data_IF_225247560461
#
_entry.id   IF_225247560461
#
_cell.length_a   1.000
_cell.length_b   1.000
_cell.length_c   1.000
_cell.angle_alpha   90.00
_cell.angle_beta   90.00
_cell.angle_gamma   90.00
#
_symmetry.space_group_name_H-M   'P 1'
#
loop_
_entity.id
_entity.type
_entity.pdbx_description
1 polymer ?
#
# COMPACT_ATOMS: atom_id res chain seq x y z
N UNK A 1 -54.44 22.25 -40.13
CA UNK A 1 -54.90 21.11 -39.60
C UNK A 1 -53.40 21.20 -38.54
N UNK A 2 -52.84 22.16 -37.76
CA UNK A 2 -51.27 21.81 -37.14
C UNK A 2 -51.49 20.67 -36.38
N UNK A 3 -50.88 19.46 -36.81
CA UNK A 3 -50.41 18.28 -36.22
C UNK A 3 -50.03 18.71 -34.63
N UNK A 4 -50.30 18.61 -33.49
CA UNK A 4 -49.50 19.14 -32.30
C UNK A 4 -48.46 18.35 -31.87
N UNK A 5 -47.26 19.01 -32.37
CA UNK A 5 -46.09 17.93 -31.79
C UNK A 5 -46.37 17.47 -30.40
N UNK A 6 -46.04 16.70 -30.18
CA UNK A 6 -46.85 15.92 -28.92
C UNK A 6 -45.33 15.71 -28.35
N UNK A 7 -45.12 16.02 -27.47
CA UNK A 7 -44.47 17.18 -26.76
C UNK A 7 -42.95 16.53 -26.84
N UNK A 8 -41.80 16.86 -27.68
CA UNK A 8 -40.76 16.23 -27.70
C UNK A 8 -40.08 15.98 -26.43
N UNK A 9 -40.24 16.61 -25.49
CA UNK A 9 -39.62 16.70 -24.00
C UNK A 9 -40.09 15.23 -23.35
N UNK A 10 -41.38 14.61 -23.82
CA UNK A 10 -41.97 13.67 -23.50
C UNK A 10 -41.34 12.36 -24.35
N UNK A 11 -41.20 12.30 -25.40
CA UNK A 11 -40.13 11.13 -25.41
C UNK A 11 -39.24 11.17 -25.61
N UNK A 12 -38.57 12.67 -25.05
CA UNK A 12 -36.92 12.33 -24.66
C UNK A 12 -36.87 11.58 -23.14
N UNK A 13 -37.89 12.20 -22.37
CA UNK A 13 -37.69 11.46 -20.80
C UNK A 13 -38.26 10.08 -20.80
N UNK A 14 -38.68 9.33 -21.89
CA UNK A 14 -39.29 8.04 -21.67
C UNK A 14 -38.25 7.43 -22.46
N UNK A 15 -37.56 7.66 -23.57
CA UNK A 15 -35.84 7.50 -23.99
C UNK A 15 -34.78 7.38 -22.16
N UNK A 16 -34.93 8.33 -22.04
CA UNK A 16 -34.14 8.27 -20.73
C UNK A 16 -34.18 7.48 -19.63
N UNK A 17 -35.43 7.03 -19.44
CA UNK A 17 -36.15 6.00 -18.31
C UNK A 17 -35.57 4.72 -18.70
N UNK A 18 -35.93 4.78 -20.54
CA UNK A 18 -35.02 3.50 -20.92
C UNK A 18 -33.67 2.91 -21.07
N UNK A 19 -33.07 4.20 -21.03
CA UNK A 19 -31.41 4.20 -20.89
C UNK A 19 -30.98 3.93 -19.67
N UNK A 20 -31.37 4.59 -18.81
CA UNK A 20 -31.69 4.19 -17.11
C UNK A 20 -31.80 3.09 -16.39
N UNK A 21 -32.90 2.27 -17.36
CA UNK A 21 -33.01 1.13 -17.08
C UNK A 21 -31.69 -0.18 -17.65
N UNK A 22 -31.63 0.20 -18.60
CA UNK A 22 -30.41 -0.35 -19.52
C UNK A 22 -29.01 -0.33 -18.32
N UNK A 23 -28.90 0.83 -18.06
CA UNK A 23 -27.78 1.01 -17.48
C UNK A 23 -27.73 0.89 -16.25
N UNK A 24 -29.14 0.25 -15.57
CA UNK A 24 -29.03 -0.29 -14.19
C UNK A 24 -28.55 -2.22 -14.61
N UNK A 25 -29.04 -2.38 -15.40
CA UNK A 25 -28.93 -3.98 -15.94
C UNK A 25 -27.81 -4.01 -16.12
N UNK A 26 -27.05 -3.31 -17.24
CA UNK A 26 -25.50 -3.03 -17.28
C UNK A 26 -24.64 -3.06 -15.86
N UNK A 27 -24.67 -2.24 -15.19
CA UNK A 27 -24.14 -1.95 -13.93
C UNK A 27 -24.67 -3.84 -12.90
N UNK A 28 -25.71 -4.11 -13.14
CA UNK A 28 -25.68 -5.55 -12.31
C UNK A 28 -25.06 -6.55 -12.89
N UNK A 29 -25.05 -6.42 -13.65
CA UNK A 29 -24.50 -7.57 -14.79
C UNK A 29 -23.10 -7.37 -14.75
N UNK A 30 -22.53 -5.95 -14.42
CA UNK A 30 -20.84 -6.66 -14.31
C UNK A 30 -20.06 -7.44 -13.65
N UNK A 31 -19.46 -8.11 -14.12
CA UNK A 31 -18.63 -8.87 -13.14
C UNK A 31 -18.15 -9.09 -12.22
N UNK A 32 -18.87 -10.40 -11.25
CA UNK A 32 -17.91 -9.96 -9.76
C UNK A 32 -16.56 -9.92 -9.87
N UNK A 33 -15.74 -10.73 -10.79
CA UNK A 33 -14.24 -10.53 -10.87
C UNK A 33 -13.75 -9.16 -10.58
N UNK A 34 -14.08 -8.32 -11.31
CA UNK A 34 -13.97 -6.82 -11.65
C UNK A 34 -13.89 -6.18 -10.23
N UNK A 35 -14.84 -6.40 -9.51
CA UNK A 35 -15.36 -5.67 -8.65
C UNK A 35 -14.38 -5.74 -7.65
N UNK A 36 -14.22 -7.39 -7.77
CA UNK A 36 -13.14 -8.19 -6.52
C UNK A 36 -11.95 -7.43 -6.59
N UNK A 37 -11.24 -7.09 -7.95
CA UNK A 37 -9.97 -7.11 -7.61
C UNK A 37 -9.76 -5.36 -7.94
N UNK A 38 -10.84 -4.84 -8.33
CA UNK A 38 -11.01 -3.51 -7.72
C UNK A 38 -10.51 -3.29 -5.77
N UNK A 39 -11.67 -3.82 -5.07
CA UNK A 39 -11.46 -4.09 -3.97
C UNK A 39 -10.33 -4.56 -3.34
N UNK A 40 -9.69 -5.13 -4.05
CA UNK A 40 -8.06 -5.92 -3.20
C UNK A 40 -7.07 -4.84 -3.76
N UNK A 41 -7.14 -4.18 -4.86
CA UNK A 41 -6.51 -3.20 -5.16
C UNK A 41 -6.50 -1.94 -4.16
N UNK A 42 -7.55 -1.68 -4.08
CA UNK A 42 -7.89 -0.39 -3.23
C UNK A 42 -7.08 -0.85 -1.80
N UNK A 43 -7.67 -1.83 -0.96
CA UNK A 43 -7.23 -2.62 0.13
C UNK A 43 -5.83 -2.50 0.39
N UNK A 44 -4.73 -2.87 -0.69
CA UNK A 44 -3.19 -2.82 -0.68
C UNK A 44 -3.00 -1.82 -0.68
N UNK A 45 -3.44 -0.70 -1.53
CA UNK A 45 -3.03 0.51 -1.99
C UNK A 45 -2.79 1.23 -0.42
N UNK A 46 -4.16 1.45 0.28
CA UNK A 46 -4.74 1.90 1.73
C UNK A 46 -3.76 1.16 2.34
N UNK A 47 -3.22 -0.15 2.35
CA UNK A 47 -3.09 -0.85 3.97
C UNK A 47 -1.58 -0.36 3.45
N UNK A 48 -0.89 -0.05 2.09
CA UNK A 48 0.47 -0.17 1.72
C UNK A 48 0.89 1.73 2.34
N UNK A 49 -0.55 2.54 1.89
CA UNK A 49 -0.50 4.20 2.32
C UNK A 49 0.09 4.22 4.15
N UNK A 50 -1.36 3.18 4.87
CA UNK A 50 -0.61 3.45 6.35
C UNK A 50 0.26 2.79 7.12
N UNK A 51 1.08 1.55 6.45
CA UNK A 51 2.05 0.67 6.61
C UNK A 51 4.02 1.77 6.20
N UNK A 52 3.52 2.50 5.21
CA UNK A 52 4.47 4.18 5.00
C UNK A 52 4.34 4.92 5.93
N UNK A 53 3.13 5.54 5.99
CA UNK A 53 2.85 6.31 7.48
C UNK A 53 3.40 6.32 8.46
N UNK A 54 2.56 4.75 9.15
CA UNK A 54 3.32 4.11 10.42
C UNK A 54 4.41 4.38 10.41
N UNK A 55 5.46 3.61 9.49
CA UNK A 55 7.19 3.60 9.52
C UNK A 55 7.68 5.18 9.56
N UNK A 56 6.93 6.29 8.97
CA UNK A 56 7.38 7.30 9.75
C UNK A 56 6.99 7.73 10.38
N UNK A 57 6.19 7.48 11.18
CA UNK A 57 5.51 7.59 12.60
C UNK A 57 6.63 6.95 13.86
N UNK A 58 6.96 5.67 13.57
CA UNK A 58 8.06 4.78 14.49
C UNK A 58 9.26 5.65 14.25
N UNK A 59 9.54 6.24 12.87
CA UNK A 59 10.60 6.80 13.10
C UNK A 59 10.40 8.45 13.93
N UNK A 60 9.69 8.84 13.73
CA UNK A 60 9.53 10.31 14.39
C UNK A 60 9.70 10.38 15.88
N UNK A 61 8.81 9.33 16.04
CA UNK A 61 8.70 9.14 18.11
C UNK A 61 9.90 8.33 18.31
N UNK A 62 10.44 7.44 17.53
CA UNK A 62 11.70 7.13 18.39
C UNK A 62 12.98 8.18 17.89
N UNK A 63 12.96 9.02 16.98
CA UNK A 63 13.65 10.21 17.22
C UNK A 63 13.84 11.79 18.09
N UNK A 64 12.34 11.66 18.41
CA UNK A 64 12.22 12.75 19.37
C UNK A 64 12.51 12.25 20.69
N UNK A 65 11.75 11.02 20.93
CA UNK A 65 12.37 10.28 22.51
C UNK A 65 13.62 10.56 22.70
N UNK A 66 14.58 10.53 21.69
CA UNK A 66 16.30 10.63 22.37
C UNK A 66 16.59 11.69 22.72
N UNK A 67 16.08 13.15 21.56
CA UNK A 67 15.82 14.38 21.56
C UNK A 67 15.70 14.88 23.05
N UNK A 68 14.34 14.56 23.46
CA UNK A 68 13.78 14.78 24.93
C UNK A 68 14.43 14.46 25.79
N UNK A 69 14.73 13.11 25.43
CA UNK A 69 15.49 12.63 27.05
C UNK A 69 16.77 12.59 27.10
N UNK A 70 17.55 13.20 26.13
CA UNK A 70 18.83 13.64 25.96
C UNK A 70 19.17 15.29 26.41
N UNK A 71 17.84 16.24 26.27
CA UNK A 71 17.57 17.59 26.32
C UNK A 71 17.28 17.31 28.13
N UNK A 72 16.18 16.49 28.22
CA UNK A 72 15.35 16.21 29.36
C UNK A 72 16.04 15.39 30.50
N UNK A 73 17.75 14.72 30.31
CA UNK A 73 18.38 14.22 31.36
C UNK A 73 18.31 14.67 32.85
N UNK A 74 17.91 15.46 33.48
CA UNK A 74 17.66 16.10 34.50
C UNK A 74 16.65 15.14 35.16
N UNK A 75 16.03 14.92 34.65
CA UNK A 75 13.99 14.29 35.15
C UNK A 75 13.43 13.10 34.78
N UNK A 76 14.09 11.69 34.89
CA UNK A 76 13.54 10.61 34.45
C UNK A 76 13.17 9.96 33.03
N UNK A 77 13.97 8.99 33.02
CA UNK A 77 14.06 8.04 31.55
C UNK A 77 12.79 7.27 31.60
N UNK A 78 12.40 8.01 30.53
CA UNK A 78 10.91 7.43 29.72
C UNK A 78 11.31 6.66 28.30
N UNK A 79 10.27 5.73 28.34
CA UNK A 79 10.48 4.96 27.16
C UNK A 79 10.13 6.10 26.04
N UNK A 80 10.52 5.82 24.57
CA UNK A 80 10.48 6.43 23.47
C UNK A 80 8.96 6.16 22.93
N UNK A 81 8.48 5.51 23.10
CA UNK A 81 7.28 4.85 22.55
C UNK A 81 7.25 4.14 21.19
N UNK A 82 8.63 3.99 20.77
CA UNK A 82 8.82 3.10 19.53
C UNK A 82 7.81 1.64 19.21
N UNK A 83 8.63 1.01 20.22
CA UNK A 83 7.61 -0.15 19.83
C UNK A 83 5.99 -0.35 19.92
N UNK A 84 5.50 0.49 20.65
CA UNK A 84 4.13 0.92 20.63
C UNK A 84 3.63 1.37 19.43
N UNK A 85 3.92 2.57 18.71
CA UNK A 85 4.28 3.14 17.40
C UNK A 85 3.95 1.80 16.50
N UNK A 86 5.26 0.77 16.43
CA UNK A 86 5.78 -0.28 15.50
C UNK A 86 4.16 -1.21 15.60
N UNK A 87 3.82 -1.69 16.87
CA UNK A 87 2.44 -2.34 16.62
C UNK A 87 1.36 -1.91 16.51
N UNK A 88 1.33 -0.56 17.01
CA UNK A 88 0.01 0.00 16.57
C UNK A 88 -0.01 0.78 14.77
N UNK A 89 1.35 0.71 14.05
CA UNK A 89 1.23 0.69 13.00
C UNK A 89 1.03 -0.79 11.95
N UNK A 90 0.78 -1.47 12.35
CA UNK A 90 0.21 -3.21 11.71
C UNK A 90 -0.86 -3.34 12.32
N UNK A 91 -1.35 -2.96 13.37
CA UNK A 91 -3.09 -2.53 13.75
C UNK A 91 -3.18 -1.69 12.42
N UNK A 92 -3.08 -0.70 12.50
CA UNK A 92 -3.91 0.10 11.36
C UNK A 92 -3.16 -0.31 10.08
N UNK A 93 -2.62 -1.06 9.35
CA UNK A 93 -2.08 -1.36 8.65
C UNK A 93 -3.41 -3.02 8.03
N UNK A 94 -3.68 -3.47 8.86
CA UNK A 94 -4.56 -4.74 9.16
C UNK A 94 -6.12 -3.99 9.00
N UNK A 95 -6.18 -3.19 9.55
CA UNK A 95 -7.63 -2.44 9.76
C UNK A 95 -7.67 -1.83 8.25
N UNK A 96 -6.53 -1.18 8.07
CA UNK A 96 -6.84 -0.74 6.63
C UNK A 96 -7.30 -1.52 5.50
N UNK A 97 -6.45 -2.71 5.27
CA UNK A 97 -6.75 -3.96 4.58
C UNK A 97 -8.39 -3.91 5.08
N UNK A 98 -8.66 -4.47 5.47
CA UNK A 98 -9.91 -4.67 5.75
C UNK A 98 -11.22 -3.91 5.55
N UNK A 99 -10.59 -2.86 5.25
CA UNK A 99 -11.82 -1.63 5.54
C UNK A 99 -11.83 -1.37 3.62
N UNK A 100 -10.55 -1.68 3.54
CA UNK A 100 -10.56 -1.63 1.79
C UNK A 100 -11.64 -2.10 0.84
N UNK A 101 -12.11 -2.76 0.83
CA UNK A 101 -13.15 -3.47 0.19
C UNK A 101 -14.35 -2.52 0.25
N UNK A 102 -14.92 -2.41 1.51
CA UNK A 102 -16.30 -1.63 1.26
C UNK A 102 -15.69 0.04 0.86
N UNK A 103 -14.27 0.61 1.43
CA UNK A 103 -14.46 1.93 0.56
C UNK A 103 -14.17 1.92 -0.93
N UNK A 104 -13.88 0.86 -1.24
CA UNK A 104 -14.19 0.46 -2.99
C UNK A 104 -15.34 0.33 -3.46
N UNK A 105 -16.36 -0.18 -3.07
CA UNK A 105 -17.59 -0.43 -2.90
C UNK A 105 -18.07 0.89 -2.79
N UNK A 106 -17.72 1.49 -2.21
CA UNK A 106 -18.43 3.33 -2.15
C UNK A 106 -17.98 3.84 -3.40
N UNK A 107 -16.81 3.81 -3.36
CA UNK A 107 -16.10 4.61 -4.47
C UNK A 107 -16.77 4.15 -6.25
N UNK A 108 -16.57 2.93 -6.09
CA UNK A 108 -16.98 2.39 -7.56
C UNK A 108 -18.61 2.91 -7.52
N UNK A 109 -19.62 2.36 -6.44
CA UNK A 109 -20.87 2.66 -6.64
C UNK A 109 -21.01 4.45 -6.97
N UNK A 110 -20.10 5.37 -6.33
CA UNK A 110 -20.84 6.92 -6.63
C UNK A 110 -19.93 7.04 -7.77
N UNK A 111 -19.05 6.11 -8.48
CA UNK A 111 -18.84 6.55 -9.88
C UNK A 111 -19.53 6.07 -10.82
N UNK A 112 -20.64 4.81 -11.00
CA UNK A 112 -21.67 4.65 -11.73
C UNK A 112 -22.75 5.63 -10.88
N UNK A 113 -23.04 6.07 -10.33
CA UNK A 113 -23.73 6.55 -9.62
C UNK A 113 -23.92 8.21 -10.66
N UNK A 114 -22.58 8.64 -10.55
CA UNK A 114 -22.33 9.93 -11.36
C UNK A 114 -22.79 9.70 -12.58
N UNK A 115 -22.79 9.02 -13.43
CA UNK A 115 -23.26 8.87 -14.48
C UNK A 115 -24.46 9.20 -14.68
N UNK A 116 -25.62 8.59 -14.01
CA UNK A 116 -26.99 8.45 -14.07
C UNK A 116 -27.53 9.82 -13.26
N UNK A 117 -26.58 10.64 -12.94
CA UNK A 117 -27.38 11.81 -12.32
C UNK A 117 -27.91 12.99 -13.22
N UNK A 118 -29.09 13.13 -12.80
CA UNK A 118 -29.97 13.96 -13.43
C UNK A 118 -29.22 15.54 -13.38
N UNK A 119 -28.76 16.08 -14.70
CA UNK A 119 -28.63 17.27 -14.91
C UNK A 119 -29.49 18.50 -14.90
N UNK A 120 -30.68 18.02 -14.96
CA UNK A 120 -31.61 19.47 -15.26
C UNK A 120 -31.35 19.54 -16.90
N UNK A 121 -30.32 19.73 -17.57
CA UNK A 121 -30.66 19.27 -19.45
C UNK A 121 -30.87 17.85 -19.60
N UNK A 122 -31.93 17.91 -20.00
CA UNK A 122 -32.50 16.38 -20.69
C UNK A 122 -31.97 15.91 -22.02
N UNK A 123 -31.30 17.05 -23.08
CA UNK A 123 -30.52 16.76 -24.18
C UNK A 123 -28.99 16.10 -23.72
N UNK A 124 -28.44 16.86 -22.66
CA UNK A 124 -27.04 16.70 -21.91
C UNK A 124 -27.58 15.39 -20.94
N UNK A 125 -28.31 14.69 -20.52
CA UNK A 125 -28.61 13.59 -19.35
C UNK A 125 -28.84 12.29 -20.78
N UNK A 126 -29.92 12.76 -21.80
CA UNK A 126 -29.44 11.88 -22.63
C UNK A 126 -27.95 10.90 -23.26
N UNK A 127 -27.26 12.41 -23.82
CA UNK A 127 -26.11 12.12 -24.52
C UNK A 127 -25.25 11.39 -23.21
N UNK A 128 -24.61 11.58 -22.47
CA UNK A 128 -24.26 11.10 -21.72
C UNK A 128 -24.76 9.56 -20.97
N UNK A 129 -26.19 9.25 -21.02
CA UNK A 129 -26.81 7.75 -20.38
C UNK A 129 -26.14 7.15 -21.96
N UNK A 130 -26.50 7.81 -23.61
CA UNK A 130 -26.17 7.07 -24.62
C UNK A 130 -24.53 6.69 -24.32
N UNK A 131 -23.54 7.87 -24.46
CA UNK A 131 -22.34 7.53 -23.92
C UNK A 131 -21.69 6.56 -22.44
N UNK A 132 -22.73 6.17 -21.74
CA UNK A 132 -22.19 5.41 -20.88
C UNK A 132 -22.02 4.30 -20.64
N UNK A 133 -20.70 4.21 -20.69
CA UNK A 133 -20.36 2.47 -20.68
C UNK A 133 -19.68 2.22 -19.24
N UNK A 134 -20.28 1.38 -18.42
CA UNK A 134 -20.01 1.20 -17.14
C UNK A 134 -18.40 -0.01 -16.40
N UNK A 135 -19.22 -1.26 -17.76
CA UNK A 135 -17.79 -1.93 -17.86
C UNK A 135 -16.55 -0.80 -18.02
N UNK A 136 -15.99 -0.44 -18.95
CA UNK A 136 -14.79 0.68 -19.50
C UNK A 136 -14.64 1.45 -18.44
N UNK A 137 -15.79 2.19 -17.72
CA UNK A 137 -15.55 2.87 -16.35
C UNK A 137 -14.60 2.17 -15.39
N UNK A 138 -14.94 1.29 -14.87
CA UNK A 138 -14.40 0.07 -14.11
C UNK A 138 -13.43 -0.43 -14.40
N UNK A 139 -13.03 -0.20 -15.26
CA UNK A 139 -11.72 -0.65 -16.13
C UNK A 139 -10.86 0.27 -15.95
N UNK A 140 -11.19 1.71 -16.36
CA UNK A 140 -10.38 2.90 -16.06
C UNK A 140 -9.74 2.91 -14.56
N UNK A 141 -10.87 2.51 -13.93
CA UNK A 141 -10.46 2.70 -12.38
C UNK A 141 -9.68 1.45 -11.75
N UNK A 142 -9.77 0.49 -12.79
CA UNK A 142 -8.79 -0.85 -11.92
C UNK A 142 -7.69 -0.45 -12.26
N UNK A 143 -7.19 0.37 -13.74
CA UNK A 143 -6.19 0.48 -14.37
C UNK A 143 -5.35 1.71 -13.88
N UNK A 144 -6.57 2.56 -12.72
CA UNK A 144 -5.61 3.61 -11.72
C UNK A 144 -5.20 3.33 -10.63
N UNK A 145 -5.68 2.31 -10.34
CA UNK A 145 -5.31 1.79 -8.92
C UNK A 145 -4.45 0.83 -9.36
N UNK A 146 -3.93 0.59 -10.72
CA UNK A 146 -3.04 -0.76 -10.18
C UNK A 146 -1.75 -0.51 -10.19
N UNK A 147 -1.04 1.19 -10.41
CA UNK A 147 0.25 1.25 -9.85
C UNK A 147 0.61 1.68 -8.47
N UNK A 148 -0.57 2.17 -7.85
CA UNK A 148 -0.58 2.27 -6.29
C UNK A 148 -0.99 1.10 -5.35
N UNK A 149 -1.67 0.23 -6.41
CA UNK A 149 -1.60 -1.07 -5.97
C UNK A 149 -0.39 -1.94 -5.46
N UNK A 150 0.51 -1.60 -6.20
CA UNK A 150 2.01 -2.35 -6.28
C UNK A 150 3.12 -1.59 -5.10
N UNK A 151 3.21 0.08 -5.83
CA UNK A 151 3.79 0.63 -5.12
C UNK A 151 3.93 0.75 -3.78
N UNK A 152 2.67 1.09 -2.85
CA UNK A 152 2.24 1.38 -1.72
C UNK A 152 2.54 -0.04 -0.98
N UNK A 153 2.11 -0.56 -0.85
CA UNK A 153 2.29 -1.76 0.01
C UNK A 153 3.81 -2.35 -0.45
N UNK A 154 4.49 -2.23 -1.69
CA UNK A 154 6.10 -2.32 -1.69
C UNK A 154 6.46 -1.44 -0.59
N UNK A 155 6.67 -0.17 -0.47
CA UNK A 155 7.32 0.80 0.01
C UNK A 155 7.04 0.82 1.05
N UNK A 156 5.66 0.45 1.83
CA UNK A 156 5.56 0.37 3.22
C UNK A 156 6.11 -1.14 4.03
N UNK A 157 5.86 -2.07 2.62
CA UNK A 157 6.17 -3.27 3.49
C UNK A 157 7.99 -3.51 3.32
N UNK A 158 8.98 -2.61 2.31
CA UNK A 158 10.05 -2.78 2.50
C UNK A 158 10.95 -1.96 3.28
N UNK A 159 9.56 -1.06 4.16
CA UNK A 159 10.24 -0.23 5.33
C UNK A 159 9.73 -0.84 6.59
N UNK A 160 8.29 -1.32 7.10
CA UNK A 160 8.21 -1.74 7.75
C UNK A 160 8.86 -3.03 8.44
N UNK A 161 9.33 -4.13 7.23
CA UNK A 161 9.51 -5.56 7.14
C UNK A 161 10.73 -5.45 7.73
N UNK A 162 11.89 -5.02 7.56
CA UNK A 162 12.96 -4.81 8.49
C UNK A 162 13.24 -4.34 9.96
N UNK A 163 12.17 -3.03 10.56
CA UNK A 163 11.32 -2.90 11.79
C UNK A 163 11.18 -3.94 12.60
N UNK A 164 9.95 -4.96 11.99
CA UNK A 164 9.31 -5.84 12.52
C UNK A 164 10.62 -7.16 12.63
N UNK A 165 11.26 -6.91 11.85
CA UNK A 165 12.61 -8.15 12.15
C UNK A 165 13.75 -8.08 13.44
N UNK A 166 13.58 -6.51 13.44
CA UNK A 166 14.04 -6.23 14.76
C UNK A 166 13.52 -6.12 15.73
N UNK A 167 12.21 -6.40 15.91
CA UNK A 167 11.64 -6.63 17.60
C UNK A 167 11.43 -8.41 17.06
N UNK A 168 11.68 -9.04 16.27
CA UNK A 168 11.52 -10.49 16.64
C UNK A 168 13.22 -10.80 17.35
N UNK A 169 14.25 -10.31 16.60
CA UNK A 169 15.42 -10.51 17.18
C UNK A 169 15.49 -10.28 18.26
N UNK A 170 15.16 -9.02 18.60
CA UNK A 170 14.92 -8.11 20.12
C UNK A 170 14.47 -9.23 20.68
N UNK A 171 13.11 -9.82 20.48
CA UNK A 171 11.89 -10.73 21.32
C UNK A 171 12.87 -12.30 21.62
N UNK A 172 13.88 -12.58 20.32
CA UNK A 172 14.34 -13.99 20.84
C UNK A 172 15.63 -13.95 21.31
N UNK A 173 16.87 -12.78 21.31
CA UNK A 173 18.17 -12.36 22.18
C UNK A 173 17.62 -12.41 23.41
N UNK A 174 16.24 -11.59 23.85
CA UNK A 174 15.53 -11.15 25.29
C UNK A 174 14.84 -11.79 26.02
N UNK A 175 14.33 -12.12 24.80
CA UNK A 175 12.86 -12.88 25.77
C UNK A 175 13.23 -14.23 26.35
N UNK A 176 14.35 -14.82 26.13
CA UNK A 176 14.62 -16.14 26.10
C UNK A 176 15.58 -15.78 27.29
N UNK A 177 15.96 -15.13 27.80
CA UNK A 177 16.79 -14.89 29.26
C UNK A 177 15.91 -13.98 30.18
N UNK A 178 15.07 -13.34 29.86
CA UNK A 178 14.30 -12.19 30.76
C UNK A 178 13.16 -13.11 31.43
N UNK A 179 12.45 -13.48 30.89
CA UNK A 179 11.45 -14.35 30.84
C UNK A 179 11.57 -15.52 32.27
N UNK A 180 12.99 -16.00 32.98
CA UNK A 180 12.79 -16.69 33.72
C UNK A 180 12.87 -16.08 34.95
N UNK A 181 13.40 -14.57 35.01
CA UNK A 181 13.99 -13.85 36.70
C UNK A 181 13.15 -13.22 37.09
N UNK A 182 12.38 -12.34 36.27
CA UNK A 182 11.49 -10.81 36.96
C UNK A 182 10.42 -10.36 35.71
N UNK A 183 9.68 -10.75 35.64
CA UNK A 183 8.54 -10.74 34.60
C UNK A 183 8.40 -9.17 34.51
N UNK A 184 7.81 -8.13 34.90
CA UNK A 184 7.29 -7.09 35.26
C UNK A 184 8.20 -6.09 34.91
N UNK A 185 9.58 -5.94 35.50
CA UNK A 185 10.86 -4.82 35.74
C UNK A 185 10.83 -5.35 34.23
N UNK A 186 11.46 -6.61 33.72
CA UNK A 186 11.94 -7.20 32.67
C UNK A 186 10.86 -6.74 31.22
N UNK A 187 9.74 -5.84 31.25
CA UNK A 187 9.18 -5.88 30.41
C UNK A 187 9.33 -4.68 29.77
N UNK A 188 9.47 -3.39 30.91
CA UNK A 188 9.93 -1.87 30.64
C UNK A 188 11.60 -2.09 30.08
N UNK A 189 11.86 -2.56 30.83
CA UNK A 189 13.62 -2.42 30.15
C UNK A 189 13.71 -3.41 29.00
N UNK A 190 12.92 -4.03 28.74
CA UNK A 190 12.88 -4.89 27.64
C UNK A 190 12.17 -3.52 26.14
N UNK A 191 11.24 -2.84 26.65
CA UNK A 191 10.40 -1.96 25.57
C UNK A 191 11.89 -0.71 25.77
N UNK A 192 12.14 -0.25 26.32
CA UNK A 192 13.22 0.48 26.66
C UNK A 192 14.58 -0.03 25.89
N UNK A 193 15.09 -0.72 25.84
CA UNK A 193 16.30 -1.75 25.15
C UNK A 193 15.94 -1.73 23.43
N UNK A 194 14.57 -2.17 22.98
CA UNK A 194 13.99 -2.13 21.61
C UNK A 194 14.08 -0.82 21.27
N UNK A 195 13.77 0.56 21.76
CA UNK A 195 13.56 1.52 21.57
C UNK A 195 14.77 1.94 21.22
N UNK A 196 15.65 2.36 22.07
CA UNK A 196 17.07 2.17 21.51
C UNK A 196 17.83 1.63 20.77
N UNK A 197 17.51 0.63 20.44
CA UNK A 197 18.05 0.11 18.99
C UNK A 197 17.57 0.09 17.78
N UNK A 198 16.24 0.52 17.82
CA UNK A 198 15.40 1.40 16.41
C UNK A 198 15.91 2.78 16.55
N UNK A 199 16.36 3.31 17.07
CA UNK A 199 16.69 4.76 17.16
C UNK A 199 18.48 4.68 16.21
N UNK A 200 18.74 3.84 16.98
CA UNK A 200 20.28 3.34 16.95
C UNK A 200 20.21 2.49 14.82
N UNK A 201 19.42 1.88 14.55
CA UNK A 201 19.17 1.07 13.31
C UNK A 201 18.97 2.76 12.52
N UNK A 202 18.13 3.40 13.03
CA UNK A 202 18.04 4.70 11.76
C UNK A 202 18.73 4.91 11.57
N UNK A 203 19.49 5.24 12.19
CA UNK A 203 20.84 6.64 12.16
C UNK A 203 21.89 5.07 11.41
N UNK A 204 22.05 4.27 11.33
CA UNK A 204 23.03 3.56 10.82
C UNK A 204 22.63 2.70 9.72
N UNK A 205 20.78 2.68 9.13
CA UNK A 205 20.59 2.26 7.73
C UNK A 205 19.20 2.74 7.38
N UNK A 206 18.84 3.98 8.17
CA UNK A 206 17.45 4.32 7.81
C UNK A 206 17.44 5.32 6.11
N UNK A 207 18.88 5.66 5.86
CA UNK A 207 19.27 6.16 4.42
C UNK A 207 19.04 4.69 3.66
N UNK A 208 19.27 3.78 3.78
CA UNK A 208 19.02 2.23 3.10
C UNK A 208 17.66 1.63 2.91
N UNK A 209 17.00 2.17 3.95
CA UNK A 209 15.43 1.51 3.35
C UNK A 209 15.00 3.17 2.98
N UNK A 210 15.44 4.54 2.95
CA UNK A 210 14.67 5.33 2.10
C UNK A 210 15.18 5.18 0.73
N UNK A 211 16.11 4.72 0.33
CA UNK A 211 16.60 3.51 -1.06
C UNK A 211 15.77 2.99 -1.87
N UNK A 212 16.24 1.95 -0.49
CA UNK A 212 15.17 0.80 -0.81
C UNK A 212 13.11 1.02 -1.42
N UNK A 213 12.71 1.93 -0.14
CA UNK A 213 11.58 2.26 -0.56
C UNK A 213 11.31 3.22 -1.97
N UNK A 214 12.50 4.43 -2.59
CA UNK A 214 12.46 4.59 -3.41
C UNK A 214 13.00 3.76 -4.62
N UNK A 215 13.89 3.06 -5.04
CA UNK A 215 14.07 1.51 -5.79
C UNK A 215 12.50 0.64 -5.93
N UNK A 216 11.52 0.47 -4.95
CA UNK A 216 10.57 -0.08 -5.18
C UNK A 216 9.17 0.98 -5.95
N UNK A 217 9.50 2.05 -5.63
CA UNK A 217 8.63 3.08 -6.54
C UNK A 217 8.96 2.73 -7.69
N UNK A 218 10.22 2.52 -8.10
CA UNK A 218 10.81 2.66 -9.73
C UNK A 218 10.50 1.68 -10.12
N UNK A 219 10.38 0.40 -9.17
CA UNK A 219 10.32 -0.61 -9.71
C UNK A 219 8.89 -0.96 -10.25
N UNK A 220 8.05 -0.51 -9.35
CA UNK A 220 6.68 -0.93 -9.40
C UNK A 220 6.10 0.08 -10.49
N UNK A 221 6.45 0.87 -11.25
CA UNK A 221 6.53 1.80 -12.31
C UNK A 221 6.72 1.07 -13.72
N UNK A 222 8.10 -0.13 -13.29
CA UNK A 222 8.48 -0.31 -14.35
C UNK A 222 7.32 -1.75 -14.98
N UNK A 223 6.75 -2.29 -13.71
CA UNK A 223 5.65 -3.32 -13.84
C UNK A 223 4.22 -2.81 -14.12
N UNK A 224 4.39 -1.34 -14.12
CA UNK A 224 3.27 -0.15 -14.85
C UNK A 224 3.00 -0.74 -16.18
N UNK A 225 4.58 -0.07 -16.23
CA UNK A 225 4.56 0.50 -17.66
C UNK A 225 4.32 -0.92 -18.79
N UNK A 226 4.74 -2.06 -17.88
CA UNK A 226 5.47 -3.25 -18.93
C UNK A 226 4.28 -3.95 -19.39
N UNK A 227 4.46 -4.46 -20.36
CA UNK A 227 2.82 -5.17 -21.44
C UNK A 227 2.95 -6.70 -19.94
N UNK A 228 1.82 -6.98 -19.88
CA UNK A 228 1.92 -8.74 -19.61
C UNK A 228 2.95 -9.51 -19.89
N UNK A 229 2.78 -9.60 -21.53
CA UNK A 229 3.76 -10.32 -22.52
C UNK A 229 5.49 -10.22 -22.16
N UNK A 230 5.79 -8.93 -22.10
CA UNK A 230 7.20 -8.63 -21.87
C UNK A 230 7.30 -9.02 -19.98
N UNK A 231 6.60 -8.79 -19.51
CA UNK A 231 6.45 -9.17 -17.99
C UNK A 231 6.83 -10.85 -17.31
N UNK A 232 5.90 -11.43 -18.11
CA UNK A 232 6.32 -12.84 -18.12
C UNK A 232 7.55 -13.48 -18.49
N UNK A 233 8.12 -13.05 -19.86
CA UNK A 233 9.41 -13.32 -20.75
C UNK A 233 10.17 -12.70 -19.59
N UNK A 234 10.35 -11.97 -19.27
CA UNK A 234 11.61 -11.37 -18.40
C UNK A 234 10.83 -10.12 -17.18
N UNK A 235 11.60 -10.77 -16.09
CA UNK A 235 11.28 -9.68 -14.61
C UNK A 235 12.06 -8.44 -15.07
N UNK A 236 11.72 -7.29 -14.64
CA UNK A 236 12.64 -5.99 -14.74
C UNK A 236 13.61 -6.79 -13.54
N UNK A 237 14.96 -6.23 -13.58
CA UNK A 237 15.98 -6.25 -13.07
C UNK A 237 15.78 -5.99 -11.46
N UNK A 238 14.74 -5.25 -11.06
CA UNK A 238 14.37 -4.43 -9.74
C UNK A 238 14.68 -5.24 -8.40
N UNK A 239 14.54 -6.14 -8.04
CA UNK A 239 15.16 -6.78 -6.76
C UNK A 239 16.62 -6.84 -6.38
N UNK A 240 17.13 -7.78 -7.54
CA UNK A 240 18.42 -8.33 -6.92
C UNK A 240 19.47 -6.94 -6.99
N UNK A 241 18.64 -5.80 -8.23
CA UNK A 241 19.69 -4.79 -8.03
C UNK A 241 18.92 -3.74 -6.79
N UNK A 242 17.66 -3.63 -6.39
CA UNK A 242 17.58 -2.79 -5.13
C UNK A 242 18.37 -3.71 -4.15
N UNK A 243 19.03 -4.78 -3.58
CA UNK A 243 19.49 -5.61 -2.82
C UNK A 243 21.30 -5.12 -2.76
N UNK A 244 21.72 -5.24 -3.92
CA UNK A 244 22.87 -5.05 -4.65
C UNK A 244 22.75 -3.20 -4.00
N UNK A 245 22.47 -2.38 -4.58
CA UNK A 245 22.25 -0.99 -3.84
C UNK A 245 22.11 -0.51 -2.79
N UNK A 246 21.89 -1.26 -1.96
CA UNK A 246 21.07 -1.31 -0.29
C UNK A 246 21.96 -1.81 0.51
N UNK A 247 22.96 -3.12 -0.39
CA UNK A 247 24.19 -3.91 0.11
C UNK A 247 25.40 -2.50 0.08
N UNK A 248 25.57 -1.96 -0.73
CA UNK A 248 26.32 -0.71 -0.99
C UNK A 248 26.46 0.16 -0.22
N UNK A 249 25.58 0.91 -0.12
CA UNK A 249 24.55 1.70 0.66
C UNK A 249 24.93 1.56 2.11
N UNK A 250 24.45 0.43 2.70
CA UNK A 250 24.79 0.19 4.38
C UNK A 250 26.40 0.19 4.38
N UNK A 251 27.55 0.48 3.29
CA UNK A 251 28.55 0.30 3.66
C UNK A 251 28.78 1.51 4.26
N UNK A 252 28.12 3.01 4.44
CA UNK A 252 28.27 4.29 4.95
C UNK A 252 27.04 4.34 6.09
N UNK A 253 26.83 4.46 7.22
CA UNK A 253 28.34 4.54 8.25
C UNK A 253 28.90 3.17 8.64
N UNK A 254 28.19 2.26 7.83
CA UNK A 254 28.71 1.06 8.47
C UNK A 254 30.30 0.26 8.10
N UNK A 255 30.84 1.22 6.90
CA UNK A 255 32.13 0.68 6.65
C UNK A 255 33.37 0.75 8.32
N UNK A 256 32.99 1.76 8.86
CA UNK A 256 33.09 2.48 10.20
C UNK A 256 33.08 0.82 11.38
N UNK A 257 32.02 0.62 10.81
CA UNK A 257 32.22 -1.59 12.21
C UNK A 257 32.00 -2.20 11.29
N UNK A 258 33.02 -2.53 10.42
CA UNK A 258 33.12 -3.38 9.60
C UNK A 258 32.06 -4.16 8.75
N UNK A 259 32.69 -4.93 7.89
CA UNK A 259 31.53 -6.17 7.27
C UNK A 259 30.34 -6.69 7.79
N UNK A 260 29.90 -6.11 9.23
CA UNK A 260 29.04 -6.69 9.90
C UNK A 260 27.57 -6.34 9.42
N UNK A 261 27.56 -4.85 9.20
CA UNK A 261 26.43 -4.30 8.52
C UNK A 261 25.66 -4.52 7.32
N UNK A 262 26.46 -4.99 6.26
CA UNK A 262 26.28 -5.39 4.62
C UNK A 262 25.99 -6.51 4.93
N UNK A 263 26.20 -6.88 5.50
CA UNK A 263 26.20 -9.01 5.59
C UNK A 263 24.58 -8.78 5.96
N UNK A 264 24.40 -8.09 7.15
CA UNK A 264 22.58 -8.15 7.89
C UNK A 264 22.10 -7.60 6.70
N UNK A 265 22.65 -6.70 6.12
CA UNK A 265 21.42 -6.08 5.07
C UNK A 265 20.97 -7.20 3.60
N UNK A 266 22.29 -7.62 3.91
CA UNK A 266 22.14 -8.73 2.05
C UNK A 266 21.18 -9.76 2.96
N UNK A 267 21.57 -10.39 3.94
CA UNK A 267 20.90 -11.40 4.85
C UNK A 267 19.41 -11.10 4.48
N UNK A 268 18.91 -9.77 5.43
CA UNK A 268 17.26 -9.34 5.88
C UNK A 268 16.76 -9.17 4.26
N UNK A 269 17.39 -8.46 3.05
CA UNK A 269 17.55 -8.10 1.84
C UNK A 269 17.12 -9.74 1.49
N UNK A 270 17.45 -10.21 1.11
CA UNK A 270 17.61 -11.14 0.57
C UNK A 270 16.10 -12.50 1.37
N UNK A 271 16.06 -12.00 2.46
CA UNK A 271 14.86 -13.07 2.69
C UNK A 271 13.57 -12.00 3.05
N UNK A 272 13.47 -10.78 2.94
CA UNK A 272 12.48 -9.79 2.92
C UNK A 272 12.15 -9.19 1.66
N UNK A 273 12.65 -8.64 0.57
CA UNK A 273 12.86 -8.01 -0.37
C UNK A 273 13.00 -8.57 -1.54
N UNK A 274 13.16 -9.96 -1.57
CA UNK A 274 13.46 -10.55 -2.87
C UNK A 274 11.98 -10.89 -3.27
N UNK A 275 11.21 -11.52 -1.61
CA UNK A 275 10.16 -12.36 -2.15
C UNK A 275 9.00 -11.33 -2.21
N UNK A 276 9.43 -9.95 -1.64
CA UNK A 276 8.41 -8.80 -2.11
C UNK A 276 8.19 -8.14 -2.98
N UNK A 277 9.20 -8.48 -4.06
CA UNK A 277 9.43 -7.85 -5.48
C UNK A 277 8.96 -8.80 -6.23
N UNK A 278 9.08 -10.21 -5.74
CA UNK A 278 8.58 -11.49 -6.37
C UNK A 278 6.77 -11.70 -6.86
N UNK A 279 7.00 -11.21 -5.34
CA UNK A 279 5.42 -11.81 -5.08
C UNK A 279 4.33 -10.36 -5.63
N UNK A 280 4.66 -9.16 -5.58
CA UNK A 280 4.03 -7.80 -5.87
C UNK A 280 3.98 -8.11 -7.67
N UNK A 281 5.14 -8.85 -8.72
CA UNK A 281 4.71 -9.17 -10.04
C UNK A 281 3.71 -10.64 -10.20
N UNK A 282 4.23 -11.23 -9.32
CA UNK A 282 3.28 -12.59 -9.54
C UNK A 282 1.61 -12.24 -9.48
N UNK A 283 1.73 -11.20 -8.39
CA UNK A 283 0.32 -10.63 -8.09
C UNK A 283 -0.23 -9.77 -9.26
N UNK A 284 0.35 -9.03 -9.55
CA UNK A 284 -0.08 -8.49 -10.91
C UNK A 284 -0.17 -8.83 -12.03
N UNK A 285 0.60 -10.34 -12.28
CA UNK A 285 0.39 -10.81 -13.79
C UNK A 285 -1.19 -11.48 -13.16
N UNK A 286 -0.88 -12.24 -12.32
CA UNK A 286 -2.48 -13.22 -12.25
C UNK A 286 -3.16 -12.46 -12.17
N UNK A 287 -3.71 -10.94 -11.79
CA UNK A 287 -4.82 -9.72 -11.57
C UNK A 287 -5.01 -9.75 -13.25
N UNK A 288 -4.08 -9.45 -13.99
CA UNK A 288 -4.01 -8.90 -15.69
C UNK A 288 -4.50 -9.90 -16.79
N UNK A 289 -4.13 -11.36 -15.63
CA UNK A 289 -4.71 -12.44 -16.83
C UNK A 289 -6.14 -12.84 -16.56
N UNK A 290 -6.37 -12.46 -15.36
CA UNK A 290 -8.12 -12.55 -14.94
C UNK A 290 -8.83 -11.32 -15.63
N UNK A 291 -7.93 -10.46 -15.82
CA UNK A 291 -8.89 -8.96 -16.99
C UNK A 291 -8.86 -9.48 -18.09
N UNK A 292 -8.00 -10.71 -18.86
CA UNK A 292 -7.82 -10.97 -19.83
C UNK A 292 -8.83 -11.95 -20.66
N UNK A 293 -9.34 -12.35 -19.74
CA UNK A 293 -10.11 -13.74 -19.66
C UNK A 293 -11.71 -13.29 -20.07
N UNK A 294 -12.01 -11.90 -20.17
CA UNK A 294 -13.14 -11.80 -20.48
C UNK A 294 -13.30 -11.14 -22.11
#
# INVERSE_FOLDING_TARGET
>A
MRATYRDDEDVARLHIESLLERHRAQVDALPEHLRRIHGRRVARSLAGAVALAGALVVAAVSAIGVVVNDVMNLLAAHSSGGMVALLAAWAAVAIAYALGPRLARAKLHDALACDVRRSGDVHGDRARLEAAAPEARVRALLDDEEHRSIVLPLAGFVVLAPLSLHLVFHAVRYGATAAMNHPLIAFDRWIAEFDRWIVLSMVLVGHVHAIVAYLSFRYARALHEGTTKTLVAAPPPGGVRALGIAVFASLFPGGLLGLMLPLIVAATGALVLLPAFHLARARLLDERRQLAAD
#
